data_IF_645466049984
#
_entry.id   IF_645466049984
#
_cell.length_a   1.000
_cell.length_b   1.000
_cell.length_c   1.000
_cell.angle_alpha   90.00
_cell.angle_beta   90.00
_cell.angle_gamma   90.00
#
_symmetry.space_group_name_H-M   'P 1'
#
loop_
_entity.id
_entity.type
_entity.pdbx_description
1 polymer ?
#
# COMPACT_ATOMS: atom_id res chain seq x y z
N UNK A 1 50.00 29.73 74.87
CA UNK A 1 49.35 28.76 74.39
C UNK A 1 48.14 28.51 74.18
N UNK A 2 47.85 29.52 73.03
CA UNK A 2 46.06 29.28 72.79
C UNK A 2 45.96 29.68 71.27
N UNK A 3 46.95 29.85 70.28
CA UNK A 3 46.83 29.18 68.69
C UNK A 3 46.98 28.09 67.69
N UNK A 4 47.00 27.06 68.34
CA UNK A 4 47.59 25.72 67.69
C UNK A 4 46.17 24.88 67.71
N UNK A 5 45.06 24.89 69.01
CA UNK A 5 44.10 24.35 68.76
C UNK A 5 42.70 24.64 67.82
N UNK A 6 42.89 26.06 66.75
CA UNK A 6 41.82 27.14 66.06
C UNK A 6 42.50 26.16 64.53
N UNK A 7 42.66 25.48 64.67
CA UNK A 7 43.80 25.03 63.23
C UNK A 7 43.37 23.50 62.62
N UNK A 8 43.34 22.86 63.77
CA UNK A 8 42.91 21.25 63.52
C UNK A 8 41.25 21.36 63.34
N UNK A 9 40.86 22.70 63.40
CA UNK A 9 39.15 22.32 63.82
C UNK A 9 38.68 22.99 62.47
N UNK A 10 39.27 23.77 61.78
CA UNK A 10 39.31 24.36 60.53
C UNK A 10 39.56 22.91 59.68
N UNK A 11 40.31 22.61 59.21
CA UNK A 11 40.84 21.29 58.12
C UNK A 11 39.65 19.98 58.43
N UNK A 12 39.74 19.79 59.90
CA UNK A 12 38.89 18.82 59.84
C UNK A 12 37.41 18.94 58.97
N UNK A 13 36.61 20.06 59.41
CA UNK A 13 35.73 20.56 59.03
C UNK A 13 35.63 20.78 57.58
N UNK A 14 36.94 21.26 56.67
CA UNK A 14 36.53 21.02 55.39
C UNK A 14 37.11 19.77 54.71
N UNK A 15 37.88 18.47 55.64
CA UNK A 15 37.87 17.30 54.94
C UNK A 15 36.56 16.82 55.22
N UNK A 16 35.25 16.85 55.88
CA UNK A 16 34.37 16.39 55.87
C UNK A 16 33.36 17.28 54.76
N UNK A 17 33.19 18.66 54.57
CA UNK A 17 32.69 19.20 53.51
C UNK A 17 33.39 18.74 51.66
N UNK A 18 34.81 18.48 51.36
CA UNK A 18 34.75 17.49 50.49
C UNK A 18 34.45 16.14 50.32
N UNK A 19 34.10 15.48 51.35
CA UNK A 19 33.53 14.16 51.32
C UNK A 19 32.04 14.42 50.59
N UNK A 20 31.03 15.51 51.42
CA UNK A 20 29.63 15.92 50.79
C UNK A 20 29.74 15.98 49.33
N UNK A 21 30.90 17.07 48.87
CA UNK A 21 31.04 17.86 48.08
C UNK A 21 31.33 16.19 46.82
N UNK A 22 32.26 15.48 46.85
CA UNK A 22 32.14 14.19 46.19
C UNK A 22 30.70 13.61 45.73
N UNK A 23 30.15 13.17 47.23
CA UNK A 23 28.92 12.36 47.37
C UNK A 23 27.81 13.11 46.32
N UNK A 24 27.71 14.76 46.22
CA UNK A 24 26.72 15.26 45.60
C UNK A 24 27.03 15.46 43.98
N UNK A 25 28.81 15.03 43.99
CA UNK A 25 28.84 15.06 42.21
C UNK A 25 28.78 13.87 41.55
N UNK A 26 28.95 12.90 42.55
CA UNK A 26 28.77 11.52 41.93
C UNK A 26 27.26 11.28 42.19
N UNK A 27 26.19 11.82 42.49
CA UNK A 27 24.86 11.69 43.00
C UNK A 27 24.48 12.77 41.22
N UNK A 28 25.19 13.75 40.64
CA UNK A 28 24.74 14.51 39.71
C UNK A 28 25.15 13.73 38.51
N UNK A 29 26.28 12.80 38.47
CA UNK A 29 26.91 11.85 37.53
C UNK A 29 25.72 11.08 37.35
N UNK A 30 25.35 9.87 38.71
CA UNK A 30 24.39 9.10 38.71
C UNK A 30 22.96 9.50 38.03
N UNK A 31 22.67 10.60 38.10
CA UNK A 31 21.57 11.31 37.44
C UNK A 31 21.58 11.59 36.82
N UNK A 32 22.42 12.25 35.74
CA UNK A 32 22.91 12.77 34.45
C UNK A 32 22.51 11.03 33.74
N UNK A 33 23.49 9.94 34.29
CA UNK A 33 23.38 9.00 33.54
C UNK A 33 22.06 8.46 33.43
N UNK A 34 21.18 8.09 34.21
CA UNK A 34 20.04 7.84 35.08
C UNK A 34 19.01 8.52 33.16
N UNK A 35 18.88 9.74 33.50
CA UNK A 35 18.54 10.52 32.85
C UNK A 35 18.89 10.69 30.94
N UNK A 36 19.66 9.97 31.04
CA UNK A 36 20.42 9.78 29.42
C UNK A 36 20.08 8.27 29.04
N UNK A 37 20.21 7.32 30.03
CA UNK A 37 19.36 5.74 29.68
C UNK A 37 17.82 5.83 29.66
N UNK A 38 17.32 6.99 30.47
CA UNK A 38 15.64 7.31 30.17
C UNK A 38 15.37 7.77 29.50
N UNK A 39 15.88 8.68 28.28
CA UNK A 39 15.65 9.05 27.48
C UNK A 39 15.40 7.93 26.19
N UNK A 40 15.03 6.95 26.45
CA UNK A 40 14.25 6.06 25.76
C UNK A 40 13.19 6.57 24.59
N UNK A 41 13.50 7.43 24.24
CA UNK A 41 12.30 8.31 22.95
C UNK A 41 11.83 7.59 21.84
N UNK A 42 11.54 5.59 21.84
CA UNK A 42 11.42 4.46 20.75
C UNK A 42 9.67 5.01 20.82
N UNK A 43 9.19 6.11 21.04
CA UNK A 43 8.45 6.69 20.33
C UNK A 43 8.22 7.06 19.21
N UNK A 44 7.95 5.89 18.25
CA UNK A 44 7.79 5.62 16.94
C UNK A 44 6.08 6.31 16.98
N UNK A 45 6.03 7.65 17.17
CA UNK A 45 5.06 8.02 16.69
C UNK A 45 4.71 8.03 14.72
N UNK A 46 4.06 6.98 15.12
CA UNK A 46 3.20 7.40 13.72
C UNK A 46 2.37 8.33 13.40
N UNK A 47 3.27 9.28 13.08
CA UNK A 47 2.70 10.60 12.52
C UNK A 47 1.82 10.28 11.47
N UNK A 48 0.35 10.10 11.76
CA UNK A 48 -0.66 10.52 10.74
C UNK A 48 -0.97 11.28 10.23
N UNK A 49 -0.42 11.69 9.17
CA UNK A 49 -0.98 13.17 8.40
C UNK A 49 -2.17 13.03 8.09
N UNK A 50 -3.22 13.98 9.17
CA UNK A 50 -4.26 13.82 9.09
C UNK A 50 -5.11 14.77 7.32
N UNK A 51 -3.91 15.20 6.55
CA UNK A 51 -4.33 15.72 5.46
C UNK A 51 -4.58 14.62 4.33
N UNK A 52 -4.20 13.51 4.64
CA UNK A 52 -4.71 12.62 3.89
C UNK A 52 -6.02 11.46 4.12
N UNK A 53 -6.90 11.82 5.19
CA UNK A 53 -7.84 11.38 5.71
C UNK A 53 -9.44 12.14 5.03
N UNK A 54 -8.95 13.11 4.17
CA UNK A 54 -9.75 13.96 3.45
C UNK A 54 -9.95 12.94 2.05
N UNK A 55 -10.52 11.91 2.08
CA UNK A 55 -10.37 11.00 0.87
C UNK A 55 -12.37 10.93 0.92
N UNK A 56 -12.35 12.14 0.02
CA UNK A 56 -13.78 12.22 -0.81
C UNK A 56 -14.15 10.63 -0.96
N UNK A 57 -15.41 10.62 0.04
CA UNK A 57 -16.20 9.71 -0.25
C UNK A 57 -16.87 10.10 -1.50
N UNK A 58 -16.33 10.54 -2.36
CA UNK A 58 -17.24 10.25 -4.17
C UNK A 58 -18.35 9.15 -3.72
N UNK A 59 -19.27 9.27 -4.21
CA UNK A 59 -20.61 8.34 -3.82
C UNK A 59 -20.57 7.86 -5.16
N UNK A 60 -19.25 6.98 -5.38
CA UNK A 60 -19.19 6.58 -7.29
C UNK A 60 -19.66 4.89 -7.35
N UNK A 61 -20.89 5.13 -7.79
CA UNK A 61 -21.39 3.99 -8.17
C UNK A 61 -20.85 3.28 -9.15
N UNK A 62 -19.79 2.63 -8.36
CA UNK A 62 -19.13 1.53 -8.56
C UNK A 62 -19.52 0.32 -8.44
N UNK A 63 -20.13 -0.43 -9.82
CA UNK A 63 -20.47 -1.62 -10.21
C UNK A 63 -19.19 -2.78 -9.80
N UNK A 64 -18.94 -3.27 -8.76
CA UNK A 64 -18.00 -4.18 -8.43
C UNK A 64 -18.58 -5.47 -9.23
N UNK A 65 -17.68 -6.21 -10.07
CA UNK A 65 -18.24 -7.45 -10.81
C UNK A 65 -17.40 -8.45 -10.99
N UNK A 66 -16.12 -8.49 -10.21
CA UNK A 66 -15.39 -9.69 -9.73
C UNK A 66 -14.23 -9.43 -9.26
N UNK A 67 -14.03 -10.31 -8.43
CA UNK A 67 -12.91 -10.50 -6.99
C UNK A 67 -12.10 -11.59 -7.43
N UNK A 68 -10.67 -11.01 -7.30
CA UNK A 68 -9.90 -12.41 -6.99
C UNK A 68 -8.63 -12.66 -6.02
N UNK A 69 -7.96 -13.50 -5.44
CA UNK A 69 -6.97 -13.76 -4.73
C UNK A 69 -6.09 -14.20 -5.61
N UNK A 70 -4.95 -13.82 -5.50
CA UNK A 70 -3.54 -14.15 -6.49
C UNK A 70 -2.42 -14.04 -5.27
N UNK A 71 -2.06 -15.61 -5.75
CA UNK A 71 -0.51 -15.67 -4.58
C UNK A 71 0.60 -15.90 -5.45
N UNK A 72 1.36 -15.54 -5.20
CA UNK A 72 3.03 -15.65 -5.94
C UNK A 72 4.05 -15.63 -4.81
N UNK A 73 5.07 -16.39 -5.12
CA UNK A 73 6.38 -16.54 -4.37
C UNK A 73 7.33 -15.87 -5.81
N UNK A 74 8.10 -14.79 -5.24
CA UNK A 74 9.06 -14.04 -6.12
C UNK A 74 10.56 -14.43 -5.20
N UNK A 75 11.72 -14.93 -6.30
CA UNK A 75 12.74 -15.11 -5.72
C UNK A 75 13.55 -13.50 -6.26
N UNK A 76 13.40 -12.52 -5.32
CA UNK A 76 14.57 -11.39 -5.72
C UNK A 76 16.12 -11.85 -5.61
N UNK A 77 17.05 -11.53 -6.52
CA UNK A 77 18.76 -11.47 -6.64
C UNK A 77 18.90 -10.38 -7.28
N UNK A 78 19.65 -9.84 -6.58
CA UNK A 78 20.79 -8.47 -6.97
C UNK A 78 22.35 -9.28 -6.87
N UNK A 79 22.77 -8.64 -7.90
CA UNK A 79 24.66 -8.74 -7.77
C UNK A 79 25.38 -7.46 -8.20
N UNK A 80 26.36 -7.20 -7.39
CA UNK A 80 27.14 -5.55 -7.64
C UNK A 80 28.41 -6.75 -7.85
N UNK A 81 28.88 -5.93 -9.07
CA UNK A 81 29.89 -6.23 -9.60
C UNK A 81 31.05 -5.52 -9.11
N UNK A 82 32.33 -6.01 -8.88
CA UNK A 82 33.43 -5.18 -8.26
C UNK A 82 34.46 -4.99 -9.58
N UNK A 83 35.89 -4.02 -9.10
CA UNK A 83 36.46 -3.87 -9.99
C UNK A 83 37.11 -5.53 -9.59
N UNK A 84 37.47 -6.05 -9.02
CA UNK A 84 38.10 -7.79 -8.85
C UNK A 84 37.37 -8.30 -9.67
N UNK A 85 38.13 -9.20 -10.82
CA UNK A 85 37.59 -10.41 -11.75
C UNK A 85 37.01 -11.35 -10.74
N UNK A 86 35.31 -11.75 -11.02
CA UNK A 86 35.40 -12.79 -9.96
C UNK A 86 34.58 -12.61 -8.77
N UNK A 87 34.88 -11.17 -8.38
CA UNK A 87 34.33 -11.21 -6.54
C UNK A 87 33.00 -10.30 -6.79
N UNK A 88 32.12 -10.70 -6.77
CA UNK A 88 30.45 -10.26 -6.03
C UNK A 88 30.20 -9.94 -4.94
N UNK A 89 29.16 -8.93 -4.68
CA UNK A 89 28.68 -8.85 -3.64
C UNK A 89 26.86 -9.19 -4.00
N UNK A 90 26.43 -10.34 -3.28
CA UNK A 90 25.15 -10.82 -3.83
C UNK A 90 24.26 -10.64 -2.66
N UNK A 91 23.56 -10.15 -3.33
CA UNK A 91 21.98 -9.99 -2.05
C UNK A 91 20.74 -10.85 -2.53
N UNK A 92 20.23 -11.19 -2.07
CA UNK A 92 18.45 -12.10 -2.20
C UNK A 92 17.73 -12.10 -1.22
N UNK A 93 16.31 -12.17 -1.82
CA UNK A 93 15.45 -12.20 -0.81
C UNK A 93 14.40 -13.30 -1.58
N UNK A 94 12.87 -14.25 -0.44
CA UNK A 94 12.10 -14.78 -1.21
C UNK A 94 11.16 -13.56 -0.42
N UNK A 95 10.34 -13.64 -1.82
CA UNK A 95 9.26 -12.22 -1.17
C UNK A 95 7.67 -13.49 -1.56
N UNK A 96 7.02 -13.58 -0.61
CA UNK A 96 5.57 -13.83 -0.49
C UNK A 96 4.44 -12.94 -1.12
N UNK A 97 3.80 -12.92 -2.26
CA UNK A 97 2.84 -12.10 -2.68
C UNK A 97 1.87 -12.19 -2.58
N UNK A 98 0.67 -12.22 -1.81
CA UNK A 98 -0.97 -12.02 -1.86
C UNK A 98 -1.29 -10.60 -2.58
N UNK A 99 -2.29 -11.00 -3.34
CA UNK A 99 -3.27 -9.83 -3.80
C UNK A 99 -4.43 -10.01 -4.40
N UNK A 100 -4.75 -9.12 -3.37
CA UNK A 100 -6.86 -9.37 -3.58
C UNK A 100 -6.57 -8.21 -5.18
N UNK A 101 -7.15 -8.69 -6.10
CA UNK A 101 -8.05 -8.04 -7.44
C UNK A 101 -9.60 -7.82 -7.60
N UNK A 102 -9.69 -6.09 -8.33
CA UNK A 102 -10.94 -6.32 -8.09
C UNK A 102 -11.22 -5.59 -9.49
N UNK A 103 -12.16 -6.06 -10.23
CA UNK A 103 -12.51 -5.56 -11.53
C UNK A 103 -13.59 -5.16 -11.53
N UNK A 104 -14.06 -3.96 -12.02
CA UNK A 104 -15.40 -2.92 -11.71
C UNK A 104 -15.11 -2.27 -12.97
N UNK A 105 -16.29 -1.74 -13.15
CA UNK A 105 -16.98 -0.85 -14.27
C UNK A 105 -17.55 0.54 -13.30
N UNK A 106 -17.54 1.29 -13.65
CA UNK A 106 -17.69 3.03 -13.07
C UNK A 106 -19.16 3.13 -14.11
N UNK A 107 -20.19 2.61 -13.78
CA UNK A 107 -21.56 2.76 -14.46
C UNK A 107 -21.94 4.44 -14.32
N UNK A 108 -20.99 5.37 -13.60
CA UNK A 108 -21.67 6.41 -13.32
C UNK A 108 -21.23 7.90 -14.36
N UNK A 109 -20.48 6.87 -15.68
CA UNK A 109 -19.52 6.96 -16.32
C UNK A 109 -20.61 6.41 -17.63
N UNK A 110 -21.30 5.75 -17.78
CA UNK A 110 -21.95 4.82 -18.79
C UNK A 110 -23.22 6.33 -19.45
N UNK A 111 -22.75 6.73 -20.20
CA UNK A 111 -23.90 7.98 -21.33
C UNK A 111 -24.91 7.16 -22.09
N UNK A 112 -25.88 7.57 -21.59
CA UNK A 112 -27.32 7.37 -22.46
C UNK A 112 -28.21 8.74 -22.90
N UNK A 113 -29.09 8.28 -23.97
CA UNK A 113 -30.17 9.39 -24.70
C UNK A 113 -31.35 8.34 -24.21
N UNK A 114 -32.26 9.42 -23.45
CA UNK A 114 -33.45 9.15 -23.71
C UNK A 114 -34.51 9.93 -24.92
N UNK A 115 -34.92 9.37 -25.94
CA UNK A 115 -36.21 9.32 -26.86
C UNK A 115 -37.38 9.38 -26.13
N UNK A 116 -38.00 9.51 -25.10
CA UNK A 116 -39.71 9.74 -24.98
C UNK A 116 -40.53 9.37 -25.79
N UNK A 117 -40.59 10.51 -26.67
CA UNK A 117 -41.89 9.90 -27.78
C UNK A 117 -41.65 9.16 -28.79
N UNK A 118 -40.33 8.17 -29.71
CA UNK A 118 -40.30 7.65 -29.86
C UNK A 118 -39.75 6.00 -28.85
N UNK A 119 -40.02 5.70 -27.52
CA UNK A 119 -39.90 5.34 -26.61
C UNK A 119 -38.45 4.42 -26.75
N UNK A 120 -37.43 4.98 -27.05
CA UNK A 120 -35.92 4.66 -27.52
C UNK A 120 -34.97 5.04 -26.31
N UNK A 121 -34.13 4.09 -25.48
CA UNK A 121 -32.85 4.34 -24.51
C UNK A 121 -31.62 4.06 -25.74
N UNK A 122 -30.99 5.14 -25.86
CA UNK A 122 -29.59 5.20 -26.46
C UNK A 122 -28.55 4.70 -25.66
N UNK A 123 -27.69 3.67 -25.12
CA UNK A 123 -26.37 3.54 -24.44
C UNK A 123 -25.66 3.89 -25.48
N UNK A 124 -24.82 5.23 -25.29
CA UNK A 124 -23.85 5.81 -26.50
C UNK A 124 -22.34 5.60 -25.92
N UNK A 125 -22.06 5.20 -24.01
CA UNK A 125 -20.63 4.51 -23.82
C UNK A 125 -20.80 3.88 -22.50
N UNK A 126 -19.97 2.39 -23.01
CA UNK A 126 -19.94 2.22 -21.39
C UNK A 126 -18.04 1.96 -21.29
N UNK A 127 -17.94 2.46 -20.04
CA UNK A 127 -16.58 2.84 -19.42
C UNK A 127 -16.03 1.63 -19.50
N UNK A 128 -14.68 1.79 -19.53
CA UNK A 128 -13.56 0.33 -19.71
C UNK A 128 -13.58 -0.06 -18.41
N UNK A 129 -13.08 -1.38 -18.21
CA UNK A 129 -12.70 -2.03 -17.00
C UNK A 129 -12.25 -1.06 -16.29
N UNK A 130 -12.05 -1.15 -14.98
CA UNK A 130 -10.84 -0.64 -13.92
C UNK A 130 -10.28 -1.42 -13.22
N UNK A 131 -9.09 -2.03 -12.67
CA UNK A 131 -8.66 -2.77 -12.61
C UNK A 131 -7.62 -2.43 -11.48
N UNK A 132 -8.00 -3.22 -9.90
CA UNK A 132 -7.48 -2.39 -8.70
C UNK A 132 -6.41 -3.45 -8.36
N UNK A 133 -5.48 -3.89 -7.99
CA UNK A 133 -4.48 -4.61 -7.47
C UNK A 133 -4.13 -4.10 -6.35
N UNK A 134 -4.46 -4.71 -5.10
CA UNK A 134 -4.02 -4.66 -3.91
C UNK A 134 -2.75 -5.89 -3.00
N UNK A 135 -1.81 -5.55 -3.24
CA UNK A 135 -0.45 -6.29 -2.68
C UNK A 135 -0.16 -6.44 -1.40
N UNK A 136 -0.04 -7.29 -1.00
CA UNK A 136 0.56 -7.53 0.40
C UNK A 136 1.96 -8.53 0.06
N UNK A 137 2.93 -8.17 0.12
CA UNK A 137 4.73 -8.59 0.56
C UNK A 137 4.85 -9.32 2.15
N UNK A 138 5.85 -9.85 1.79
CA UNK A 138 5.55 -10.62 3.12
C UNK A 138 7.50 -11.20 2.73
N UNK A 139 8.31 -10.78 3.07
CA UNK A 139 9.35 -10.76 3.29
C UNK A 139 10.08 -12.09 3.65
N UNK A 140 10.91 -13.22 2.94
CA UNK A 140 11.77 -13.91 3.80
C UNK A 140 12.90 -14.26 3.71
N UNK A 141 13.97 -15.26 4.49
CA UNK A 141 14.85 -15.06 3.97
C UNK A 141 15.85 -14.65 2.58
N UNK A 142 15.82 -13.20 3.68
CA UNK A 142 16.41 -11.98 3.37
C UNK A 142 18.24 -12.11 3.46
N UNK A 143 19.10 -12.75 2.82
CA UNK A 143 20.74 -12.50 2.72
C UNK A 143 20.99 -11.50 2.39
N UNK A 144 21.75 -10.79 2.59
CA UNK A 144 22.63 -9.78 2.08
C UNK A 144 24.14 -9.38 2.47
N UNK A 145 24.81 -9.24 1.47
CA UNK A 145 26.91 -9.14 1.92
C UNK A 145 26.34 -7.43 2.49
N UNK A 146 27.94 -7.23 3.46
CA UNK A 146 27.78 -6.12 4.26
C UNK A 146 28.09 -4.76 2.95
N UNK A 147 28.43 -5.29 1.96
CA UNK A 147 28.80 -4.25 0.53
C UNK A 147 27.61 -4.36 -0.02
N UNK A 148 26.63 -4.74 -0.34
CA UNK A 148 25.29 -5.00 -1.07
C UNK A 148 24.19 -5.39 0.26
N UNK A 149 23.88 -4.26 0.72
CA UNK A 149 22.89 -4.59 1.51
C UNK A 149 21.18 -3.78 1.21
N UNK A 150 20.30 -4.48 1.36
CA UNK A 150 19.16 -3.95 1.13
C UNK A 150 18.54 -2.51 1.22
N UNK A 151 18.10 -1.84 0.65
CA UNK A 151 17.46 -0.84 0.42
C UNK A 151 16.56 -0.19 -0.24
N UNK A 152 15.49 0.72 -0.23
CA UNK A 152 14.85 1.51 -0.57
C UNK A 152 14.67 1.13 -1.79
N UNK A 153 15.20 1.40 -3.11
CA UNK A 153 15.16 0.99 -4.22
C UNK A 153 14.89 -0.47 -4.32
N UNK A 154 15.75 -1.24 -3.87
CA UNK A 154 15.55 -3.01 -3.79
C UNK A 154 14.05 -3.16 -3.93
N UNK A 155 13.31 -2.90 -2.66
CA UNK A 155 11.86 -2.86 -2.41
C UNK A 155 11.34 -2.08 -3.30
N UNK A 156 11.33 -1.25 -3.91
CA UNK A 156 10.95 -0.51 -5.31
C UNK A 156 10.67 -1.03 -6.19
N UNK A 157 12.02 -1.79 -6.57
CA UNK A 157 12.18 -3.23 -7.69
C UNK A 157 11.16 -3.71 -7.37
N UNK A 158 11.14 -4.67 -6.13
CA UNK A 158 10.62 -6.03 -6.24
C UNK A 158 9.14 -5.59 -6.14
N UNK A 159 8.38 -4.49 -5.68
CA UNK A 159 7.10 -3.83 -5.85
C UNK A 159 6.87 -3.83 -7.44
N UNK A 160 7.59 -3.33 -8.25
CA UNK A 160 7.78 -3.08 -9.77
C UNK A 160 7.33 -4.52 -10.16
N UNK A 161 8.23 -5.27 -10.44
CA UNK A 161 8.24 -6.48 -10.47
C UNK A 161 7.29 -7.67 -10.23
N UNK A 162 6.78 -7.34 -8.85
CA UNK A 162 5.59 -8.32 -8.69
C UNK A 162 4.00 -7.55 -9.14
N UNK A 163 4.47 -6.31 -9.20
CA UNK A 163 2.93 -5.73 -10.31
C UNK A 163 2.90 -6.28 -11.07
N UNK A 164 4.20 -6.05 -12.46
CA UNK A 164 4.03 -6.56 -13.32
C UNK A 164 3.37 -8.00 -13.66
N UNK A 165 4.49 -9.16 -12.95
CA UNK A 165 3.97 -10.41 -12.84
C UNK A 165 2.74 -10.85 -12.29
N UNK A 166 1.76 -9.94 -11.59
CA UNK A 166 0.24 -9.99 -11.18
C UNK A 166 -0.48 -9.56 -12.59
N UNK A 167 0.30 -8.31 -12.69
CA UNK A 167 -1.10 -7.66 -14.26
C UNK A 167 -0.86 -8.77 -15.06
N UNK A 168 0.48 -9.83 -15.48
CA UNK A 168 0.03 -10.26 -16.47
C UNK A 168 -0.81 -11.65 -16.20
N UNK A 169 -0.45 -12.59 -14.76
CA UNK A 169 -1.16 -13.15 -14.24
C UNK A 169 -3.05 -12.71 -14.79
N UNK A 170 -3.29 -11.32 -14.22
CA UNK A 170 -4.99 -11.38 -14.05
C UNK A 170 -5.29 -10.93 -15.97
N UNK A 171 -4.36 -10.59 -16.38
CA UNK A 171 -4.61 -10.67 -17.99
C UNK A 171 -5.02 -12.36 -18.75
N UNK A 172 -3.85 -13.37 -18.35
CA UNK A 172 -4.22 -14.49 -18.17
C UNK A 172 -5.47 -15.58 -17.88
N UNK A 173 -5.72 -15.22 -16.85
CA UNK A 173 -6.49 -15.21 -15.70
C UNK A 173 -8.58 -15.17 -16.48
N UNK A 174 -9.45 -15.95 -16.14
CA UNK A 174 -10.72 -15.67 -16.39
C UNK A 174 -11.46 -13.85 -15.36
N UNK A 175 -10.52 -13.52 -15.29
CA UNK A 175 -11.20 -12.46 -14.04
C UNK A 175 -12.10 -11.50 -15.27
N UNK A 176 -11.13 -10.89 -15.85
CA UNK A 176 -11.44 -9.77 -17.24
C UNK A 176 -12.82 -10.32 -18.12
N UNK A 177 -12.55 -11.45 -18.35
CA UNK A 177 -13.98 -12.33 -19.05
C UNK A 177 -15.57 -12.64 -17.91
N UNK A 178 -15.03 -12.97 -17.02
CA UNK A 178 -15.97 -13.22 -16.47
C UNK A 178 -16.64 -11.60 -15.85
N UNK A 179 -15.78 -11.06 -15.40
CA UNK A 179 -16.18 -9.21 -15.54
C UNK A 179 -16.96 -8.89 -16.50
N UNK A 180 -16.71 -8.94 -17.35
CA UNK A 180 -17.31 -9.11 -19.12
C UNK A 180 -18.72 -9.60 -18.87
N UNK A 181 -18.62 -10.97 -18.49
CA UNK A 181 -20.27 -11.57 -18.55
C UNK A 181 -21.04 -11.07 -17.69
N UNK A 182 -20.40 -10.63 -16.31
CA UNK A 182 -21.34 -10.23 -15.08
C UNK A 182 -21.81 -8.74 -15.31
N UNK A 183 -21.31 -7.68 -16.49
CA UNK A 183 -21.75 -6.84 -17.18
C UNK A 183 -22.83 -6.73 -18.04
N UNK A 184 -22.69 -7.87 -19.09
CA UNK A 184 -23.55 -8.39 -20.06
C UNK A 184 -24.32 -8.52 -19.47
N UNK A 185 -24.49 -9.38 -18.31
CA UNK A 185 -25.82 -9.65 -17.68
C UNK A 185 -26.20 -9.05 -17.04
N UNK A 186 -25.82 -8.35 -16.36
CA UNK A 186 -26.35 -6.55 -16.09
C UNK A 186 -27.34 -5.70 -16.99
N UNK A 187 -26.49 -5.61 -18.15
CA UNK A 187 -27.30 -4.82 -19.23
C UNK A 187 -28.11 -5.84 -20.02
N UNK A 188 -28.09 -7.11 -19.74
CA UNK A 188 -29.50 -7.88 -20.48
C UNK A 188 -30.64 -7.49 -19.61
N UNK A 189 -30.39 -7.38 -18.46
CA UNK A 189 -31.12 -7.19 -17.24
C UNK A 189 -32.14 -5.70 -17.81
N UNK A 190 -31.57 -4.58 -17.79
CA UNK A 190 -31.96 -3.40 -18.97
C UNK A 190 -32.69 -3.06 -20.09
N UNK A 191 -32.33 -4.60 -20.80
CA UNK A 191 -32.89 -4.98 -22.69
C UNK A 191 -34.33 -5.33 -21.85
N UNK A 192 -34.35 -6.25 -20.89
CA UNK A 192 -35.42 -7.08 -20.39
C UNK A 192 -36.52 -5.97 -20.08
N UNK A 193 -36.37 -5.09 -19.05
CA UNK A 193 -36.81 -4.33 -18.72
C UNK A 193 -37.62 -3.12 -19.68
N UNK A 194 -36.68 -2.45 -20.41
CA UNK A 194 -36.86 -1.94 -21.66
C UNK A 194 -37.92 -2.43 -22.50
N UNK A 195 -37.63 -3.37 -22.88
CA UNK A 195 -38.68 -4.64 -23.65
C UNK A 195 -40.02 -4.38 -23.40
N UNK A 196 -39.86 -4.98 -21.91
CA UNK A 196 -41.33 -5.12 -21.33
C UNK A 196 -42.07 -4.05 -20.93
N UNK A 197 -41.62 -2.64 -21.09
CA UNK A 197 -41.93 -1.81 -21.18
C UNK A 197 -42.71 -0.92 -22.39
N UNK A 198 -42.48 -1.60 -23.24
CA UNK A 198 -42.50 -1.21 -24.94
C UNK A 198 -41.29 -0.13 -25.80
N UNK A 199 -40.19 -0.01 -24.76
CA UNK A 199 -39.01 0.40 -25.43
C UNK A 199 -37.69 -0.32 -25.77
N UNK A 200 -37.42 0.32 -26.97
CA UNK A 200 -36.32 0.43 -27.83
C UNK A 200 -35.03 0.02 -26.71
N UNK A 201 -34.36 -0.87 -26.79
CA UNK A 201 -32.58 -0.43 -26.60
C UNK A 201 -31.72 -0.46 -27.69
N UNK A 202 -30.53 0.82 -27.70
CA UNK A 202 -29.85 1.18 -28.81
C UNK A 202 -28.56 1.01 -28.12
N UNK A 203 -27.57 0.29 -28.75
CA UNK A 203 -26.03 0.78 -28.18
C UNK A 203 -25.19 1.02 -29.51
N UNK A 204 -24.72 2.15 -29.58
CA UNK A 204 -23.85 2.72 -30.73
C UNK A 204 -25.01 2.92 -31.92
N UNK A 205 -25.87 3.51 -31.32
CA UNK A 205 -26.94 3.86 -32.52
C UNK A 205 -27.56 2.52 -33.14
N UNK A 206 -27.01 1.45 -33.04
CA UNK A 206 -27.88 0.03 -33.18
C UNK A 206 -28.78 -0.52 -32.38
N UNK A 207 -29.35 -1.11 -32.72
CA UNK A 207 -31.14 -1.74 -31.94
C UNK A 207 -30.04 -3.00 -31.44
N UNK A 208 -30.63 -3.08 -29.90
CA UNK A 208 -30.14 -4.67 -29.11
C UNK A 208 -31.25 -5.05 -28.92
N UNK A 209 -31.42 -6.25 -29.60
CA UNK A 209 -32.95 -6.86 -29.29
C UNK A 209 -32.43 -8.57 -28.50
N UNK A 210 -31.11 -9.07 -28.37
CA UNK A 210 -30.63 -9.78 -27.72
C UNK A 210 -29.48 -9.54 -26.76
N UNK A 211 -29.20 -10.57 -25.76
CA UNK A 211 -27.97 -10.50 -25.25
C UNK A 211 -26.36 -10.51 -25.97
N UNK A 212 -26.74 -11.08 -27.08
CA UNK A 212 -25.50 -11.85 -28.10
C UNK A 212 -25.20 -10.53 -29.03
N UNK A 213 -26.25 -9.62 -28.97
CA UNK A 213 -26.11 -8.37 -30.04
C UNK A 213 -25.05 -7.04 -29.04
N UNK A 214 -25.22 -7.31 -27.76
CA UNK A 214 -24.57 -6.64 -26.16
C UNK A 214 -22.88 -7.25 -27.00
N UNK A 215 -22.68 -8.46 -26.86
CA UNK A 215 -21.65 -9.78 -26.73
C UNK A 215 -20.66 -8.86 -27.95
N UNK A 216 -21.19 -8.99 -28.73
CA UNK A 216 -20.67 -8.19 -29.79
C UNK A 216 -20.11 -7.21 -30.26
N UNK A 217 -20.49 -5.96 -29.40
CA UNK A 217 -19.91 -4.87 -29.27
C UNK A 217 -19.21 -4.26 -28.39
N UNK A 218 -19.12 -4.92 -27.00
CA UNK A 218 -18.31 -4.82 -25.68
C UNK A 218 -17.13 -5.39 -25.89
#
# INVERSE_FOLDING_TARGET
MSETYSKYSFFGKLSEIRKWILVLFLGFILFWIFNYFTKDDDSSTIEYDTNLIQTQIKNVGKLVVTEGHFAEVLTYKDKKETYIPGLTFDKKALVVINADVTVSFDLSQVKYDIDAENKILTITNIPKEEIKISPDFKYYDTESSSFNEFNGEDYNKINKLARESLAKKIDQSTLKSNAKNRLLSELSKMLVLTNSMGWTLKYDGAEVKSEKDLELKL
#
